data_IF_793608075147
#
_entry.id   IF_793608075147
#
_cell.length_a   1.000
_cell.length_b   1.000
_cell.length_c   1.000
_cell.angle_alpha   90.00
_cell.angle_beta   90.00
_cell.angle_gamma   90.00
#
_symmetry.space_group_name_H-M   'P 1'
#
loop_
_entity.id
_entity.type
_entity.pdbx_description
1 polymer ?
#
# COMPACT_ATOMS: atom_id res chain seq x y z
N UNK A 1 -15.50 -16.56 -26.91
CA UNK A 1 -14.72 -15.25 -25.68
C UNK A 1 -14.73 -14.09 -26.72
N UNK A 2 -15.16 -13.35 -25.88
CA UNK A 2 -15.19 -11.76 -26.72
C UNK A 2 -14.62 -11.36 -25.72
N UNK A 3 -13.05 -11.12 -25.78
CA UNK A 3 -12.29 -10.37 -24.91
C UNK A 3 -11.52 -9.94 -26.19
N UNK A 4 -11.86 -8.21 -26.35
CA UNK A 4 -11.36 -7.07 -26.25
C UNK A 4 -10.54 -6.43 -25.83
N UNK A 5 -9.30 -5.79 -25.91
CA UNK A 5 -8.50 -4.92 -24.83
C UNK A 5 -8.19 -3.84 -25.81
N UNK A 6 -8.63 -2.70 -25.58
CA UNK A 6 -8.51 -0.70 -25.68
C UNK A 6 -7.55 -0.64 -25.01
N UNK A 7 -6.33 0.44 -25.16
CA UNK A 7 -5.57 1.42 -24.33
C UNK A 7 -5.99 2.50 -25.41
N UNK A 8 -6.48 3.73 -24.15
CA UNK A 8 -6.94 4.85 -24.32
C UNK A 8 -5.28 5.30 -24.14
N UNK A 9 -4.60 5.20 -22.79
CA UNK A 9 -3.81 5.82 -22.66
C UNK A 9 -1.98 5.23 -22.48
N UNK A 10 -1.24 5.43 -22.31
CA UNK A 10 -0.12 5.16 -21.65
C UNK A 10 -0.64 3.97 -20.44
N UNK A 11 -1.30 4.41 -19.91
CA UNK A 11 -1.51 4.20 -18.12
C UNK A 11 -3.23 3.32 -18.32
N UNK A 12 -4.05 3.56 -19.31
CA UNK A 12 -5.35 3.24 -19.14
C UNK A 12 -5.79 2.61 -20.30
N UNK A 13 -6.08 1.02 -19.54
CA UNK A 13 -6.58 -0.07 -20.46
C UNK A 13 -7.92 -0.23 -19.99
N UNK A 14 -8.70 -0.36 -21.11
CA UNK A 14 -10.30 -1.03 -21.44
C UNK A 14 -10.36 -2.82 -21.74
N UNK A 15 -10.79 -3.05 -20.79
CA UNK A 15 -11.73 -5.25 -21.34
C UNK A 15 -12.43 -4.24 -21.35
N UNK A 16 -13.50 -5.68 -22.15
CA UNK A 16 -14.32 -6.32 -22.14
C UNK A 16 -14.64 -8.07 -21.90
N UNK A 17 -15.28 -8.01 -20.98
CA UNK A 17 -15.24 -9.58 -20.56
C UNK A 17 -16.77 -9.95 -20.40
N UNK A 18 -17.39 -10.62 -21.12
CA UNK A 18 -19.01 -11.49 -21.02
C UNK A 18 -19.64 -9.54 -21.22
N UNK A 19 -20.06 -9.33 -20.33
CA UNK A 19 -21.36 -8.12 -20.09
C UNK A 19 -20.46 -7.31 -19.32
N UNK A 20 -19.67 -7.52 -18.78
CA UNK A 20 -18.71 -6.84 -17.77
C UNK A 20 -17.42 -5.92 -18.30
N UNK A 21 -17.11 -4.37 -18.14
CA UNK A 21 -16.46 -3.27 -18.85
C UNK A 21 -15.06 -3.78 -17.35
N UNK A 22 -14.09 -3.48 -17.27
CA UNK A 22 -12.94 -3.69 -16.81
C UNK A 22 -12.15 -1.96 -17.39
N UNK A 23 -11.75 -1.33 -16.41
CA UNK A 23 -10.84 -0.34 -16.82
C UNK A 23 -9.47 -0.48 -15.86
N UNK A 24 -8.71 -0.52 -16.41
CA UNK A 24 -7.28 -1.12 -15.57
C UNK A 24 -6.33 0.50 -15.63
N UNK A 25 -6.32 0.95 -14.74
CA UNK A 25 -5.27 2.36 -14.37
C UNK A 25 -3.73 1.67 -13.90
N UNK A 26 -2.70 1.57 -14.70
CA UNK A 26 -1.86 2.25 -13.80
C UNK A 26 -1.02 2.96 -13.23
N UNK A 27 -0.48 2.98 -11.69
CA UNK A 27 -0.10 3.77 -11.11
C UNK A 27 1.19 3.58 -10.56
N UNK A 28 1.85 4.90 -10.98
CA UNK A 28 3.54 4.71 -9.81
C UNK A 28 3.33 5.17 -8.69
N UNK A 29 3.16 4.25 -7.32
CA UNK A 29 2.95 4.60 -6.36
C UNK A 29 3.52 6.08 -5.36
N UNK A 30 3.93 7.07 -6.08
CA UNK A 30 4.68 8.00 -5.46
C UNK A 30 4.51 9.44 -6.36
N UNK A 31 3.51 9.85 -7.26
CA UNK A 31 3.54 10.45 -8.00
C UNK A 31 2.22 10.97 -8.16
N UNK A 32 2.21 12.52 -8.18
CA UNK A 32 1.08 13.25 -8.45
C UNK A 32 0.44 12.63 -9.62
N UNK A 33 0.60 12.56 -11.17
CA UNK A 33 0.08 12.41 -11.72
C UNK A 33 -0.76 11.10 -11.73
N UNK A 34 -0.25 9.95 -11.13
CA UNK A 34 -1.09 8.85 -10.63
C UNK A 34 -2.05 9.04 -9.82
N UNK A 35 -2.37 10.39 -8.49
CA UNK A 35 -3.54 10.53 -8.21
C UNK A 35 -4.60 11.79 -9.13
N UNK A 36 -3.87 12.44 -10.10
CA UNK A 36 -5.06 12.85 -10.73
C UNK A 36 -5.69 12.00 -11.74
N UNK A 37 -4.81 10.93 -12.21
CA UNK A 37 -5.35 10.34 -13.18
C UNK A 37 -6.12 9.29 -12.75
N UNK A 38 -6.00 8.55 -11.19
CA UNK A 38 -7.15 7.78 -10.55
C UNK A 38 -7.97 8.65 -10.56
N UNK A 39 -8.18 9.86 -9.91
CA UNK A 39 -9.18 10.50 -10.00
C UNK A 39 -9.98 10.68 -11.26
N UNK A 40 -9.81 11.55 -12.16
CA UNK A 40 -10.07 11.58 -13.61
C UNK A 40 -10.95 10.17 -13.87
N UNK A 41 -10.39 9.04 -14.07
CA UNK A 41 -11.03 8.34 -14.60
C UNK A 41 -12.07 7.69 -13.30
N UNK A 42 -11.97 7.60 -12.39
CA UNK A 42 -13.14 7.00 -11.58
C UNK A 42 -14.57 8.07 -11.93
N UNK A 43 -13.69 9.31 -12.01
CA UNK A 43 -15.17 10.64 -12.08
C UNK A 43 -15.18 10.82 -13.17
N UNK A 44 -14.86 10.15 -14.43
CA UNK A 44 -15.74 9.63 -16.02
C UNK A 44 -16.29 8.69 -16.29
N UNK A 45 -15.74 7.61 -15.97
CA UNK A 45 -15.88 5.85 -16.02
C UNK A 45 -17.29 6.26 -15.35
N UNK A 46 -17.42 6.61 -13.97
CA UNK A 46 -18.20 6.19 -12.75
C UNK A 46 -18.71 4.99 -12.52
N UNK A 47 -17.67 4.04 -12.16
CA UNK A 47 -17.92 2.51 -12.14
C UNK A 47 -18.79 2.21 -10.64
N UNK A 48 -19.15 0.69 -10.90
CA UNK A 48 -20.30 -0.01 -10.00
C UNK A 48 -19.14 0.29 -8.93
N UNK A 49 -18.11 -0.47 -9.04
CA UNK A 49 -16.95 -0.84 -7.87
C UNK A 49 -15.45 -0.40 -8.70
N UNK A 50 -15.08 -0.07 -7.41
CA UNK A 50 -13.75 0.61 -7.67
C UNK A 50 -12.73 -0.44 -6.54
N UNK A 51 -12.07 -1.27 -7.47
CA UNK A 51 -10.50 -2.16 -7.02
C UNK A 51 -9.79 -1.53 -6.75
N UNK A 52 -9.12 -1.46 -5.63
CA UNK A 52 -7.74 -0.92 -5.01
C UNK A 52 -7.34 -2.08 -4.11
N UNK A 53 -5.58 -1.80 -4.45
CA UNK A 53 -4.34 -2.63 -3.93
C UNK A 53 -4.36 -2.51 -2.62
N UNK A 54 -5.17 -2.37 -1.79
CA UNK A 54 -5.54 -1.98 -0.23
C UNK A 54 -5.64 -3.97 0.49
N UNK A 55 -5.41 -4.35 1.66
CA UNK A 55 -5.65 -5.23 2.05
C UNK A 55 -6.45 -4.26 3.27
N UNK A 56 -7.05 -5.59 4.21
CA UNK A 56 -8.01 -4.86 5.03
C UNK A 56 -7.27 -3.88 5.52
N UNK A 57 -6.59 -4.02 6.46
CA UNK A 57 -4.95 -3.81 7.59
C UNK A 57 -5.24 -2.24 7.24
N UNK A 58 -4.52 -2.46 5.63
CA UNK A 58 -3.85 -0.70 5.21
C UNK A 58 -5.49 -0.04 5.15
N UNK A 59 -6.24 -0.92 4.79
CA UNK A 59 -7.56 0.29 4.24
C UNK A 59 -7.95 0.64 5.67
N UNK A 60 -7.97 -0.12 7.23
CA UNK A 60 -8.71 0.20 8.15
C UNK A 60 -7.54 1.23 8.68
N UNK A 61 -6.38 1.41 8.44
CA UNK A 61 -5.24 2.43 8.72
C UNK A 61 -5.57 3.84 7.92
N UNK A 62 -6.26 3.65 6.81
CA UNK A 62 -6.40 5.00 6.24
C UNK A 62 -7.73 5.48 6.77
N UNK A 63 -8.91 4.96 6.73
CA UNK A 63 -9.99 5.40 7.55
C UNK A 63 -9.82 5.81 9.19
N UNK A 64 -9.05 5.04 10.24
CA UNK A 64 -8.28 5.65 11.12
C UNK A 64 -7.39 5.51 11.75
N UNK A 65 -7.16 6.87 11.26
CA UNK A 65 -5.87 7.61 11.61
C UNK A 65 -4.82 7.45 13.12
N UNK A 66 -5.94 7.58 13.83
CA UNK A 66 -5.80 7.07 15.19
C UNK A 66 -5.74 6.02 15.72
N UNK A 67 -5.87 5.31 14.99
CA UNK A 67 -5.47 3.76 15.66
C UNK A 67 -4.13 3.36 15.94
N UNK A 68 -3.32 4.30 15.27
CA UNK A 68 -1.86 4.13 15.76
C UNK A 68 -1.48 4.81 16.74
N UNK A 69 -2.45 5.41 17.64
CA UNK A 69 -2.30 6.37 18.51
C UNK A 69 -2.19 5.17 19.57
N UNK A 70 -3.10 4.19 19.71
CA UNK A 70 -3.18 3.38 20.77
C UNK A 70 -2.99 1.78 20.44
N UNK A 71 -2.02 1.86 19.97
CA UNK A 71 -1.24 1.00 20.03
C UNK A 71 -0.33 0.34 20.86
N UNK A 72 -0.65 -0.62 21.51
CA UNK A 72 0.14 -1.18 22.83
C UNK A 72 1.17 -2.01 22.11
N UNK A 73 2.54 -1.29 22.27
CA UNK A 73 3.67 -1.72 21.80
C UNK A 73 4.57 -2.95 22.15
N UNK A 74 3.71 -3.22 23.84
CA UNK A 74 4.38 -3.90 24.98
C UNK A 74 3.82 -5.22 24.59
N UNK A 75 2.21 -5.14 24.07
CA UNK A 75 1.41 -6.51 23.64
C UNK A 75 1.85 -7.01 22.20
N UNK A 76 2.52 -6.09 21.51
CA UNK A 76 2.90 -6.70 20.46
C UNK A 76 3.96 -7.46 20.31
N UNK A 77 5.40 -7.19 21.41
CA UNK A 77 6.26 -7.66 21.27
C UNK A 77 6.16 -8.78 22.29
N UNK A 78 5.20 -9.21 23.58
CA UNK A 78 4.84 -9.94 23.90
C UNK A 78 4.27 -11.39 22.69
N UNK A 79 3.63 -10.82 21.84
CA UNK A 79 3.12 -12.15 21.13
C UNK A 79 4.20 -11.89 20.00
N UNK A 80 5.20 -12.55 20.18
CA UNK A 80 5.90 -12.53 19.50
C UNK A 80 6.59 -11.99 18.23
N UNK A 81 5.12 -10.99 17.60
CA UNK A 81 5.37 -10.24 16.47
C UNK A 81 5.97 -9.35 16.53
N UNK A 82 7.41 -9.03 17.07
CA UNK A 82 8.64 -7.95 17.21
C UNK A 82 8.77 -7.71 15.91
N UNK A 83 9.07 -9.18 14.95
CA UNK A 83 9.70 -9.08 13.68
C UNK A 83 8.61 -8.10 12.78
N UNK A 84 7.35 -8.54 12.99
CA UNK A 84 6.33 -7.86 11.80
C UNK A 84 6.58 -6.25 12.22
N UNK A 85 6.76 -5.49 13.67
CA UNK A 85 6.74 -4.67 13.91
C UNK A 85 7.84 -3.81 13.52
N UNK A 86 8.76 -4.48 13.70
CA UNK A 86 10.03 -3.89 12.80
C UNK A 86 10.23 -4.00 11.42
N UNK A 87 9.51 -5.12 10.48
CA UNK A 87 9.21 -4.77 9.41
C UNK A 87 8.27 -3.34 8.55
N UNK A 88 7.14 -3.80 9.52
CA UNK A 88 6.96 -2.86 9.56
C UNK A 88 6.90 -1.05 9.36
N UNK A 89 7.82 -0.72 10.46
CA UNK A 89 8.53 0.59 10.74
C UNK A 89 9.52 0.69 9.83
N UNK A 90 9.94 -0.11 9.23
CA UNK A 90 11.46 0.00 8.37
C UNK A 90 10.77 0.58 6.45
N UNK A 91 9.46 -0.14 6.86
CA UNK A 91 8.90 0.05 5.16
C UNK A 91 8.21 0.95 5.29
N UNK A 92 7.60 1.69 6.47
CA UNK A 92 7.10 2.91 6.79
C UNK A 92 7.84 3.92 6.57
N UNK A 93 8.92 4.11 7.12
CA UNK A 93 10.41 5.28 6.96
C UNK A 93 10.77 5.03 5.76
N UNK A 94 11.37 4.07 5.03
CA UNK A 94 11.32 4.14 3.60
C UNK A 94 10.31 4.84 2.51
N UNK A 95 9.03 4.36 2.87
CA UNK A 95 8.17 5.18 1.68
C UNK A 95 8.39 6.95 2.33
N UNK A 96 8.38 6.99 3.95
CA UNK A 96 8.43 8.08 4.15
C UNK A 96 9.36 9.11 3.17
N UNK A 97 10.83 8.71 3.23
CA UNK A 97 11.47 9.04 2.25
C UNK A 97 11.55 8.94 0.91
N UNK A 98 10.92 8.20 0.74
CA UNK A 98 10.39 8.16 -0.64
C UNK A 98 9.50 9.35 -1.14
N UNK A 99 8.47 9.79 -0.40
CA UNK A 99 7.48 10.55 -0.03
C UNK A 99 8.25 11.81 -0.02
N UNK A 100 9.01 11.92 0.62
CA UNK A 100 9.45 13.29 1.11
C UNK A 100 10.20 14.34 -0.22
N UNK A 101 11.52 12.88 -0.81
CA UNK A 101 11.90 13.34 -2.42
C UNK A 101 10.87 13.85 -3.40
N UNK A 102 9.83 12.75 -3.69
CA UNK A 102 9.03 13.22 -4.63
C UNK A 102 7.79 14.31 -4.10
N UNK A 103 7.62 14.62 -2.83
CA UNK A 103 6.35 15.44 -3.06
C UNK A 103 5.09 15.00 -2.71
N UNK A 104 4.86 13.91 -2.91
CA UNK A 104 3.99 13.01 -2.87
C UNK A 104 3.88 11.64 -1.46
N UNK A 105 2.80 11.69 -0.68
CA UNK A 105 2.87 10.44 0.05
C UNK A 105 2.43 9.53 -0.10
N UNK A 106 3.57 7.99 -0.37
CA UNK A 106 3.08 7.01 -0.66
C UNK A 106 1.75 6.12 -0.14
N UNK A 107 0.77 6.29 -1.64
CA UNK A 107 -0.46 5.36 -1.23
C UNK A 107 -1.60 6.75 -1.03
N UNK A 108 -0.92 7.97 -2.02
CA UNK A 108 -1.93 8.86 -2.23
C UNK A 108 -2.68 9.07 -2.68
N UNK A 109 -2.81 7.65 -4.02
CA UNK A 109 -3.48 7.62 -4.93
C UNK A 109 -4.65 6.65 -4.27
N UNK A 110 -4.08 5.65 -3.91
CA UNK A 110 -5.25 4.79 -3.22
C UNK A 110 -5.99 5.53 -2.27
N UNK A 111 -5.75 6.61 -1.49
CA UNK A 111 -6.75 7.72 -0.75
C UNK A 111 -7.69 8.58 -1.45
N UNK A 112 -7.01 8.91 -2.72
CA UNK A 112 -7.51 9.25 -4.13
C UNK A 112 -9.19 8.42 -4.56
N UNK A 113 -8.52 7.03 -4.66
CA UNK A 113 -9.38 6.37 -5.50
C UNK A 113 -10.68 5.85 -4.39
N UNK A 114 -10.56 5.85 -3.32
CA UNK A 114 -11.23 5.50 -1.93
C UNK A 114 -12.34 7.02 -1.82
N UNK A 115 -11.72 8.06 -1.75
CA UNK A 115 -12.66 9.71 -1.86
C UNK A 115 -13.25 9.78 -3.21
N UNK A 116 -12.98 9.31 -4.43
CA UNK A 116 -13.87 9.28 -5.60
C UNK A 116 -14.40 8.17 -5.69
N UNK A 117 -14.43 7.38 -5.58
CA UNK A 117 -15.25 5.79 -5.04
C UNK A 117 -16.53 6.35 -4.52
N UNK A 118 -16.47 7.07 -3.35
CA UNK A 118 -17.39 7.54 -2.56
C UNK A 118 -18.37 8.87 -3.11
N UNK A 119 -17.39 9.80 -3.77
CA UNK A 119 -18.22 10.63 -4.43
C UNK A 119 -19.21 10.42 -5.59
N UNK A 120 -18.72 9.71 -6.50
CA UNK A 120 -19.51 8.56 -7.81
C UNK A 120 -20.31 7.56 -6.66
N UNK A 121 -20.39 7.23 -6.02
CA UNK A 121 -21.11 6.32 -5.42
C UNK A 121 -21.07 4.65 -5.61
N UNK A 122 -19.59 4.53 -5.86
CA UNK A 122 -18.78 3.18 -6.56
C UNK A 122 -18.88 2.67 -5.06
N UNK A 123 -18.98 0.73 -5.27
CA UNK A 123 -18.37 -0.05 -4.45
C UNK A 123 -16.91 -0.27 -3.86
N UNK A 124 -16.97 -0.18 -2.98
CA UNK A 124 -15.16 -0.64 -3.23
C UNK A 124 -14.97 -1.87 -3.02
N UNK A 125 -13.81 -2.14 -3.71
CA UNK A 125 -13.50 -3.89 -3.15
C UNK A 125 -11.79 -4.04 -2.88
N UNK A 126 -11.48 -4.43 -1.76
CA UNK A 126 -9.57 -4.66 -1.37
C UNK A 126 -9.02 -5.82 -2.31
N UNK A 127 -8.02 -5.49 -3.34
CA UNK A 127 -8.03 -6.58 -4.33
C UNK A 127 -6.49 -6.93 -3.53
N UNK A 128 -5.83 -6.57 -2.49
CA UNK A 128 -4.76 -6.90 -1.87
C UNK A 128 -4.59 -8.07 -0.96
N UNK A 129 -3.63 -8.58 -1.27
CA UNK A 129 -3.20 -10.09 0.17
C UNK A 129 -2.81 -9.22 1.30
N UNK A 130 -2.92 -9.56 2.53
CA UNK A 130 -2.75 -9.25 3.85
C UNK A 130 -1.24 -9.91 3.83
N UNK A 131 -0.54 -8.19 3.75
CA UNK A 131 1.04 -8.31 3.88
C UNK A 131 1.52 -9.18 5.19
N UNK A 132 0.77 -9.09 6.07
CA UNK A 132 1.40 -9.96 7.26
C UNK A 132 1.50 -11.37 6.88
N UNK A 133 0.42 -12.04 6.10
CA UNK A 133 0.71 -13.33 5.67
C UNK A 133 1.93 -13.62 5.01
N UNK A 134 2.03 -12.91 3.94
CA UNK A 134 3.19 -12.98 3.13
C UNK A 134 4.50 -12.97 3.69
N UNK A 135 4.60 -12.11 4.93
CA UNK A 135 5.69 -11.70 6.39
C UNK A 135 6.36 -13.06 6.89
N UNK A 136 4.77 -13.75 7.36
CA UNK A 136 4.81 -14.73 7.95
C UNK A 136 5.45 -16.04 7.19
N UNK A 137 4.83 -16.18 6.49
CA UNK A 137 5.40 -17.06 5.29
C UNK A 137 6.84 -17.23 5.29
N UNK A 138 6.79 -16.24 4.53
CA UNK A 138 8.75 -15.83 4.21
C UNK A 138 9.46 -15.99 5.49
N UNK A 139 8.68 -15.78 6.62
CA UNK A 139 9.69 -15.44 8.44
C UNK A 139 9.50 -17.31 8.47
N UNK A 140 8.59 -18.11 8.19
CA UNK A 140 8.62 -19.48 8.04
C UNK A 140 9.59 -20.15 7.73
N UNK A 141 9.86 -20.13 6.43
CA UNK A 141 10.53 -20.42 5.50
C UNK A 141 11.87 -20.90 5.54
N UNK A 142 12.35 -19.35 5.78
CA UNK A 142 13.63 -18.53 6.31
C UNK A 142 14.50 -19.73 7.16
N UNK A 143 15.81 -20.06 6.89
CA UNK A 143 16.58 -21.13 7.94
C UNK A 143 17.21 -19.91 9.06
N UNK A 144 17.45 -20.61 10.31
CA UNK A 144 17.49 -19.77 11.19
C UNK A 144 19.33 -18.83 10.77
N UNK A 145 19.76 -19.08 10.12
CA UNK A 145 20.84 -18.52 10.28
C UNK A 145 20.32 -16.87 9.30
N UNK A 146 19.66 -17.39 8.54
CA UNK A 146 19.14 -16.09 7.62
C UNK A 146 18.14 -15.16 8.61
N UNK A 147 17.37 -15.58 9.89
CA UNK A 147 16.76 -14.94 10.27
C UNK A 147 17.26 -14.06 10.98
N UNK A 148 18.41 -14.56 12.07
CA UNK A 148 19.54 -13.97 12.58
C UNK A 148 20.49 -13.00 11.60
N UNK A 149 20.90 -13.18 10.59
CA UNK A 149 21.14 -12.19 9.61
C UNK A 149 20.00 -10.89 9.15
N UNK A 150 18.82 -11.03 8.56
CA UNK A 150 17.78 -9.87 8.31
C UNK A 150 17.68 -9.49 9.83
N UNK A 151 17.81 -10.22 10.71
CA UNK A 151 17.27 -9.35 12.59
C UNK A 151 18.60 -8.06 12.47
N UNK A 152 20.08 -8.94 11.94
CA UNK A 152 20.97 -8.00 12.65
C UNK A 152 20.94 -6.51 11.42
N UNK A 153 20.89 -6.79 10.06
CA UNK A 153 20.61 -5.60 9.13
C UNK A 153 19.50 -5.08 9.49
N UNK A 154 18.58 -5.78 9.66
CA UNK A 154 17.28 -4.52 10.47
C UNK A 154 18.04 -3.50 12.04
N UNK A 155 18.81 -4.29 12.62
CA UNK A 155 18.85 -3.19 14.09
C UNK A 155 20.36 -2.66 13.31
N UNK A 156 21.01 -2.71 12.34
CA UNK A 156 21.82 -1.60 12.25
C UNK A 156 21.27 -0.83 11.24
N UNK A 157 20.64 -1.00 10.20
CA UNK A 157 19.75 -0.29 9.31
C UNK A 157 19.02 1.12 10.64
N UNK A 158 18.40 0.98 11.76
CA UNK A 158 17.78 1.81 12.52
C UNK A 158 18.86 2.23 13.71
N UNK A 159 19.94 1.79 13.76
CA UNK A 159 21.09 3.10 14.06
C UNK A 159 21.56 3.97 13.24
N UNK A 160 21.49 3.55 12.24
CA UNK A 160 22.26 4.19 11.48
C UNK A 160 21.10 5.27 10.98
N UNK A 161 19.74 5.31 11.01
CA UNK A 161 18.71 6.20 11.02
C UNK A 161 19.10 7.08 12.01
N UNK A 162 18.92 6.85 13.96
CA UNK A 162 19.21 8.02 14.78
C UNK A 162 20.43 8.67 15.03
N UNK A 163 21.44 8.01 14.38
CA UNK A 163 22.65 8.87 13.73
C UNK A 163 22.49 9.94 12.95
N UNK A 164 21.96 9.99 12.11
CA UNK A 164 21.62 10.89 10.97
C UNK A 164 20.57 11.81 11.27
N UNK A 165 19.49 11.64 12.84
CA UNK A 165 18.87 12.78 13.61
C UNK A 165 19.32 13.77 14.28
N UNK A 166 20.61 13.62 14.79
CA UNK A 166 21.31 13.90 15.98
C UNK A 166 22.15 15.25 15.16
N UNK A 167 22.60 15.12 14.11
CA UNK A 167 23.49 16.01 13.44
C UNK A 167 22.45 17.16 12.21
N UNK A 168 20.99 17.30 12.48
CA UNK A 168 20.27 18.42 11.91
C UNK A 168 19.84 18.99 13.58
#
# INVERSE_FOLDING_TARGET
DNRFMTQESENVFHLTFDDKEIVLVGTAHVSRESVDLVRNVIEAERPDTVCVELCPSRYQSIIDANQWKNTNILKVIKEKKAFLLLANLMLASFQRRIGEKFGVKPGAEMVQALQSAESVGAGIHLADRDVRTTLSRTWRLMKFKSKVKVLAELLTSLGELEEIKEED
#
